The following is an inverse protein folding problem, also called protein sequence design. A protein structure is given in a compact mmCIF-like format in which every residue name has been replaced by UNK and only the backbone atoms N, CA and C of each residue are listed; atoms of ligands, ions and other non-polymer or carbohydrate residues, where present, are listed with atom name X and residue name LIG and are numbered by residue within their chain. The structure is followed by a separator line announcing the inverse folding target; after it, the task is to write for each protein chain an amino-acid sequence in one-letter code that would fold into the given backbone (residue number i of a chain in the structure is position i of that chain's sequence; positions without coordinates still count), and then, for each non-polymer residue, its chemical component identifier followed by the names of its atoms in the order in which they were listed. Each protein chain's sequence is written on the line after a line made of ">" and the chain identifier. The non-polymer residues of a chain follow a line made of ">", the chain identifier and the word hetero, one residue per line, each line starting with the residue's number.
data_IF_191113559656
#
_entry.id   IF_191113559656
#
_cell.length_a   1.000
_cell.length_b   1.000
_cell.length_c   1.000
_cell.angle_alpha   90.00
_cell.angle_beta   90.00
_cell.angle_gamma   90.00
#
_symmetry.space_group_name_H-M   'P 1'
#
loop_
_entity.id
_entity.type
_entity.pdbx_description
1 polymer ?
#
# COMPACT_ATOMS: atom_id res chain seq x y z
N UNK A 1 -26.13 -40.02 36.75
CA UNK A 1 -26.59 -38.84 35.70
C UNK A 1 -26.17 -39.20 34.34
N UNK A 2 -26.24 -39.46 33.75
CA UNK A 2 -26.01 -39.82 31.82
C UNK A 2 -24.75 -39.07 31.46
N UNK A 3 -23.64 -39.90 30.83
CA UNK A 3 -23.45 -40.41 29.98
C UNK A 3 -22.72 -40.30 28.42
N UNK A 4 -21.65 -40.42 28.22
CA UNK A 4 -21.40 -41.10 26.79
C UNK A 4 -20.86 -40.14 26.23
N UNK A 5 -20.00 -39.93 25.65
CA UNK A 5 -18.83 -40.63 24.71
C UNK A 5 -18.49 -39.36 23.60
N UNK A 6 -17.02 -40.30 23.33
CA UNK A 6 -16.47 -40.96 22.30
C UNK A 6 -14.93 -40.22 22.57
N UNK A 7 -13.75 -41.22 22.96
CA UNK A 7 -12.91 -41.69 22.18
C UNK A 7 -12.27 -41.48 21.41
N UNK A 8 -10.77 -40.89 21.30
CA UNK A 8 -9.61 -41.90 21.10
C UNK A 8 -8.67 -41.45 19.80
N UNK A 9 -7.60 -41.82 19.90
CA UNK A 9 -6.11 -42.22 20.65
C UNK A 9 -5.07 -41.75 19.69
N UNK A 10 -4.11 -41.13 20.49
CA UNK A 10 -2.69 -41.28 20.79
C UNK A 10 -2.12 -42.07 19.46
N UNK A 11 -1.54 -41.42 19.08
CA UNK A 11 0.16 -42.36 18.65
C UNK A 11 1.35 -41.54 17.65
N UNK A 12 2.20 -40.77 18.54
CA UNK A 12 3.52 -40.55 18.28
C UNK A 12 3.79 -41.72 18.91
N UNK A 13 5.34 -41.66 18.36
CA UNK A 13 6.30 -42.46 18.59
C UNK A 13 6.33 -44.46 18.72
N UNK A 14 7.72 -44.60 18.05
CA UNK A 14 8.45 -46.05 18.04
C UNK A 14 7.82 -47.01 17.63
N UNK A 15 8.30 -47.25 16.49
CA UNK A 15 9.24 -48.73 15.70
C UNK A 15 9.89 -48.68 15.08
N UNK A 16 11.25 -49.31 16.02
CA UNK A 16 12.88 -49.49 15.04
C UNK A 16 12.71 -50.88 14.29
N UNK A 17 13.17 -51.07 13.73
CA UNK A 17 14.01 -52.39 12.99
C UNK A 17 13.12 -53.22 12.27
N UNK A 18 13.47 -54.03 10.95
CA UNK A 18 13.99 -55.17 10.28
C UNK A 18 13.90 -54.96 9.09
N UNK A 19 15.05 -55.84 8.84
CA UNK A 19 15.61 -55.97 7.41
C UNK A 19 15.12 -56.52 6.19
N UNK A 20 15.52 -56.09 5.19
CA UNK A 20 15.68 -56.96 3.73
C UNK A 20 14.61 -58.03 3.09
N UNK A 21 14.57 -57.55 1.81
CA UNK A 21 14.29 -57.98 0.83
C UNK A 21 13.10 -58.42 0.06
N UNK A 22 12.78 -58.38 -1.14
CA UNK A 22 14.03 -58.18 -2.50
C UNK A 22 13.23 -57.09 -3.60
N UNK A 23 14.04 -56.43 -4.37
CA UNK A 23 13.71 -55.47 -5.37
C UNK A 23 12.50 -56.22 -6.28
N UNK A 24 11.34 -55.76 -6.50
CA UNK A 24 10.64 -55.95 -8.01
C UNK A 24 9.97 -54.70 -8.18
N UNK A 25 9.75 -54.13 -9.43
CA UNK A 25 9.35 -52.67 -10.04
C UNK A 25 7.92 -52.91 -9.44
N UNK A 26 7.52 -51.18 -8.67
CA UNK A 26 6.40 -50.81 -9.09
C UNK A 26 6.67 -49.16 -9.42
N UNK A 27 6.22 -48.63 -10.39
CA UNK A 27 6.41 -47.81 -11.62
C UNK A 27 6.12 -46.28 -10.14
N UNK A 28 6.89 -45.37 -10.21
CA UNK A 28 6.20 -43.99 -9.33
C UNK A 28 5.18 -43.61 -10.27
N UNK A 29 4.17 -43.33 -9.41
CA UNK A 29 2.65 -43.35 -9.66
C UNK A 29 2.94 -41.61 -10.20
N UNK A 30 1.90 -41.08 -11.43
CA UNK A 30 2.00 -39.75 -11.84
C UNK A 30 1.36 -38.25 -11.11
N UNK A 31 0.77 -38.94 -10.09
CA UNK A 31 -0.08 -37.77 -9.02
C UNK A 31 0.52 -36.83 -7.98
N UNK A 32 1.38 -37.12 -7.82
CA UNK A 32 2.51 -35.95 -7.39
C UNK A 32 3.18 -34.51 -7.62
N UNK A 33 2.95 -34.47 -8.95
CA UNK A 33 3.37 -33.54 -9.69
C UNK A 33 1.93 -32.71 -10.20
N UNK A 34 2.35 -31.36 -9.45
CA UNK A 34 1.73 -29.65 -9.67
C UNK A 34 0.75 -29.60 -8.44
N UNK A 35 1.44 -29.35 -7.59
CA UNK A 35 0.74 -28.08 -7.04
C UNK A 35 1.74 -26.94 -7.02
N UNK A 36 1.93 -26.34 -8.31
CA UNK A 36 2.42 -25.35 -8.89
C UNK A 36 1.55 -24.25 -7.65
N UNK A 37 2.97 -23.68 -6.54
CA UNK A 37 3.24 -22.41 -5.92
C UNK A 37 2.94 -21.64 -7.05
N UNK A 38 1.84 -20.71 -7.32
CA UNK A 38 1.48 -19.68 -8.10
C UNK A 38 2.34 -18.62 -7.02
N UNK A 39 3.72 -18.28 -7.80
CA UNK A 39 4.09 -17.07 -6.91
C UNK A 39 3.15 -16.04 -6.88
N UNK A 40 2.32 -15.51 -5.62
CA UNK A 40 1.57 -14.46 -5.64
C UNK A 40 2.28 -12.96 -6.03
N UNK A 41 1.20 -12.61 -7.20
CA UNK A 41 2.38 -11.33 -7.79
C UNK A 41 1.68 -10.32 -6.90
N UNK A 42 3.08 -9.90 -5.96
CA UNK A 42 2.78 -8.51 -5.35
C UNK A 42 1.80 -7.59 -5.51
N UNK A 43 0.94 -7.42 -5.90
CA UNK A 43 0.17 -5.55 -6.29
C UNK A 43 0.83 -5.12 -5.04
N UNK A 44 1.40 -3.95 -5.80
CA UNK A 44 2.64 -2.74 -4.67
C UNK A 44 1.84 -1.56 -4.59
N UNK A 45 1.38 -1.04 -3.52
CA UNK A 45 1.07 0.33 -3.51
C UNK A 45 2.06 1.04 -2.87
N UNK A 46 2.47 2.26 -3.20
CA UNK A 46 3.25 3.51 -2.92
C UNK A 46 2.55 3.97 -2.54
N UNK A 47 2.14 4.73 -0.72
CA UNK A 47 1.49 5.80 -0.28
C UNK A 47 2.00 7.13 -0.36
N UNK A 48 2.58 8.41 -0.39
CA UNK A 48 3.36 9.18 -0.41
C UNK A 48 2.82 10.23 0.70
N UNK A 49 3.05 10.47 1.62
CA UNK A 49 2.94 11.04 2.85
C UNK A 49 4.34 12.68 3.03
N UNK A 50 2.93 13.59 3.62
CA UNK A 50 4.28 14.93 3.67
C UNK A 50 3.46 16.22 3.54
N UNK A 51 4.45 17.13 4.06
CA UNK A 51 3.35 18.89 3.48
C UNK A 51 3.07 19.02 2.29
N UNK A 52 2.57 19.94 1.53
CA UNK A 52 2.48 20.42 0.27
C UNK A 52 3.97 21.41 0.24
N UNK A 53 4.56 21.17 -1.00
CA UNK A 53 5.88 21.76 -1.48
C UNK A 53 6.75 20.61 -0.45
N UNK A 54 6.96 19.57 -0.18
CA UNK A 54 7.95 18.85 0.39
C UNK A 54 8.65 18.17 -0.31
N UNK A 55 7.92 18.04 -1.75
CA UNK A 55 8.92 17.31 -3.14
C UNK A 55 7.80 15.84 -3.28
N UNK A 56 6.56 15.49 -2.79
CA UNK A 56 5.89 14.68 -3.15
C UNK A 56 5.89 13.99 -4.56
N UNK A 57 5.22 15.36 -5.52
CA UNK A 57 4.83 15.04 -6.50
C UNK A 57 6.30 14.73 -7.91
N UNK A 58 7.43 15.54 -7.17
CA UNK A 58 9.02 15.52 -7.51
C UNK A 58 9.36 14.00 -7.65
N UNK A 59 9.22 13.54 -6.28
CA UNK A 59 9.61 12.05 -6.30
C UNK A 59 8.96 11.21 -7.11
N UNK A 60 7.49 11.53 -6.86
CA UNK A 60 6.22 10.50 -7.97
C UNK A 60 6.81 10.48 -9.20
N UNK A 61 6.98 12.03 -9.91
CA UNK A 61 7.55 11.71 -11.28
C UNK A 61 9.11 10.89 -11.36
N UNK A 62 10.04 11.57 -10.63
CA UNK A 62 10.92 10.87 -10.87
C UNK A 62 10.59 8.96 -10.31
N UNK A 63 9.82 8.27 -9.85
CA UNK A 63 9.54 7.02 -9.80
C UNK A 63 9.33 6.72 -11.10
N UNK A 64 7.93 6.88 -11.75
CA UNK A 64 7.38 6.64 -12.66
C UNK A 64 8.99 6.91 -14.32
N UNK A 65 9.46 8.04 -14.21
CA UNK A 65 10.33 7.88 -15.03
C UNK A 65 10.99 7.31 -14.90
N UNK A 66 11.89 6.48 -14.08
CA UNK A 66 12.45 4.95 -13.77
C UNK A 66 11.99 3.85 -13.89
N UNK A 67 10.27 3.81 -13.54
CA UNK A 67 9.58 2.61 -13.49
C UNK A 67 8.45 3.18 -14.59
N UNK A 68 8.53 3.11 -15.99
CA UNK A 68 7.11 3.36 -16.73
C UNK A 68 5.58 3.00 -16.66
N UNK A 69 6.09 1.57 -15.91
CA UNK A 69 5.01 0.59 -15.99
C UNK A 69 4.22 1.33 -14.34
N UNK A 70 4.74 1.93 -13.64
CA UNK A 70 4.27 2.52 -12.85
C UNK A 70 2.70 3.42 -12.87
N UNK A 71 1.58 3.07 -12.47
CA UNK A 71 0.73 4.05 -12.06
C UNK A 71 0.97 4.83 -11.38
N UNK A 72 0.68 6.58 -11.59
CA UNK A 72 0.94 7.18 -10.83
C UNK A 72 -0.82 7.98 -10.71
N UNK A 73 -1.22 7.59 -9.67
CA UNK A 73 -2.41 8.38 -8.97
C UNK A 73 -2.60 9.57 -8.24
N UNK A 74 -2.94 10.76 -8.86
CA UNK A 74 -2.75 12.07 -7.69
C UNK A 74 -3.83 12.81 -7.81
N UNK A 75 -4.40 12.93 -6.59
CA UNK A 75 -5.75 14.02 -6.25
C UNK A 75 -5.68 15.33 -6.87
N UNK A 76 -4.88 15.49 -7.79
CA UNK A 76 -4.60 16.86 -8.02
C UNK A 76 -4.74 16.69 -9.50
N UNK A 77 -4.07 15.84 -9.89
CA UNK A 77 -4.17 15.35 -11.34
C UNK A 77 -5.90 14.95 -11.70
N UNK A 78 -6.52 14.23 -11.20
CA UNK A 78 -7.57 13.63 -10.83
C UNK A 78 -9.05 15.34 -11.06
N UNK A 79 -8.53 16.24 -10.01
CA UNK A 79 -9.25 17.30 -9.53
C UNK A 79 -8.95 18.11 -11.29
N UNK A 80 -7.92 18.15 -12.02
CA UNK A 80 -7.85 18.79 -13.17
C UNK A 80 -8.88 18.36 -14.46
N UNK A 81 -8.40 16.86 -13.49
CA UNK A 81 -9.41 15.60 -15.38
C UNK A 81 -10.87 16.20 -14.69
N UNK A 82 -11.61 16.43 -13.66
CA UNK A 82 -12.94 16.36 -12.96
C UNK A 82 -13.34 17.66 -13.77
N UNK A 83 -12.57 18.81 -12.87
CA UNK A 83 -13.25 20.01 -12.44
C UNK A 83 -12.37 21.11 -13.89
N UNK A 84 -11.52 20.79 -14.20
CA UNK A 84 -10.71 21.22 -15.07
C UNK A 84 -9.62 22.28 -14.83
N UNK A 85 -9.14 22.39 -13.51
CA UNK A 85 -8.32 22.82 -12.73
C UNK A 85 -8.01 21.96 -10.90
N UNK A 86 -6.61 22.11 -11.08
CA UNK A 86 -6.24 21.28 -9.29
C UNK A 86 -6.74 21.98 -8.56
N UNK A 87 -6.31 23.25 -8.93
CA UNK A 87 -6.59 24.03 -7.54
C UNK A 87 -8.39 24.27 -7.25
N UNK A 88 -9.13 23.63 -7.71
CA UNK A 88 -10.55 23.36 -7.53
C UNK A 88 -10.90 22.22 -6.98
N UNK A 89 -11.39 22.53 -5.28
CA UNK A 89 -11.02 21.07 -4.67
C UNK A 89 -12.38 20.23 -5.03
N UNK A 90 -13.43 20.47 -5.47
CA UNK A 90 -14.77 20.04 -5.80
C UNK A 90 -15.18 19.47 -4.95
N UNK A 91 -16.66 18.29 -5.24
CA UNK A 91 -16.87 17.78 -4.27
C UNK A 91 -15.78 15.97 -4.00
N UNK A 92 -15.74 15.82 -2.63
CA UNK A 92 -14.68 15.02 -2.39
C UNK A 92 -15.04 13.13 -2.45
N UNK A 93 -15.95 13.60 -2.37
CA UNK A 93 -16.84 12.00 -2.96
C UNK A 93 -16.39 11.82 -4.86
N UNK A 94 -16.36 12.99 -5.53
CA UNK A 94 -16.27 12.53 -6.56
C UNK A 94 -14.50 12.27 -7.06
N UNK A 95 -14.37 12.86 -6.24
CA UNK A 95 -12.09 12.25 -6.47
C UNK A 95 -11.94 11.00 -5.75
N UNK A 96 -12.96 10.78 -4.93
CA UNK A 96 -12.76 9.34 -3.91
C UNK A 96 -12.81 8.52 -5.09
N UNK A 97 -14.02 8.85 -5.52
CA UNK A 97 -14.94 7.13 -6.56
C UNK A 97 -13.68 7.55 -7.68
N UNK A 98 -13.01 8.40 -8.12
CA UNK A 98 -11.85 8.27 -9.06
C UNK A 98 -10.62 7.53 -8.89
N UNK A 99 -10.17 7.93 -7.30
CA UNK A 99 -9.49 7.32 -6.65
C UNK A 99 -9.79 5.77 -6.69
N UNK A 100 -10.61 5.13 -6.26
CA UNK A 100 -10.88 3.64 -5.98
C UNK A 100 -10.87 3.12 -7.56
N UNK A 101 -11.35 3.71 -8.10
CA UNK A 101 -11.51 3.18 -9.95
C UNK A 101 -10.27 2.95 -10.05
N UNK A 102 -9.12 3.88 -10.28
CA UNK A 102 -7.58 4.01 -10.45
C UNK A 102 -7.53 2.81 -9.71
N UNK A 103 -7.19 2.43 -8.39
CA UNK A 103 -6.83 1.43 -7.54
C UNK A 103 -6.98 0.13 -8.60
N UNK A 104 -8.54 -0.08 -8.59
CA UNK A 104 -8.98 -1.23 -9.10
C UNK A 104 -8.62 -1.69 -10.64
N UNK A 105 -7.97 -0.57 -11.12
CA UNK A 105 -7.13 -1.03 -12.89
C UNK A 105 -5.79 -0.82 -12.39
N UNK A 106 -5.07 -0.18 -11.56
CA UNK A 106 -3.84 -0.93 -11.22
C UNK A 106 -3.35 -2.27 -10.86
N UNK A 107 -4.48 -2.55 -9.70
CA UNK A 107 -4.96 -3.53 -9.34
C UNK A 107 -4.61 -4.96 -10.62
N UNK A 108 -5.56 -5.05 -11.06
CA UNK A 108 -5.73 -5.53 -12.21
C UNK A 108 -4.64 -5.75 -13.08
N UNK A 109 -4.58 -4.54 -13.44
CA UNK A 109 -2.97 -4.63 -14.47
C UNK A 109 -1.60 -5.34 -13.79
N UNK A 110 -1.66 -5.64 -12.62
CA UNK A 110 -0.88 -5.82 -11.60
C UNK A 110 0.91 -5.10 -11.85
N UNK A 111 0.30 -3.70 -11.99
CA UNK A 111 1.38 -2.80 -11.95
C UNK A 111 1.56 -2.33 -10.46
N UNK A 112 2.67 -1.54 -10.28
CA UNK A 112 3.20 -0.78 -8.60
C UNK A 112 2.30 0.61 -9.05
N UNK A 113 1.59 0.99 -7.80
CA UNK A 113 0.68 2.08 -8.16
C UNK A 113 1.50 2.97 -7.17
N UNK A 114 1.51 4.08 -7.52
CA UNK A 114 1.99 5.09 -6.38
C UNK A 114 0.63 6.36 -5.89
N UNK A 115 0.28 6.48 -4.76
CA UNK A 115 -0.46 7.53 -4.47
C UNK A 115 0.04 8.66 -3.97
N UNK A 116 0.08 9.77 -4.73
CA UNK A 116 0.41 11.01 -4.50
C UNK A 116 -0.69 12.01 -4.05
N UNK A 117 -0.89 12.12 -2.56
CA UNK A 117 -1.69 13.30 -1.77
C UNK A 117 -0.44 13.26 -0.72
N UNK A 118 -1.46 14.49 0.12
CA UNK A 118 -0.41 15.04 0.83
C UNK A 118 -0.49 14.14 2.12
N UNK A 119 -1.71 13.24 2.50
CA UNK A 119 -1.98 12.27 3.84
C UNK A 119 -1.46 12.75 5.08
N UNK A 120 -1.46 14.20 5.17
CA UNK A 120 -1.30 14.78 6.71
C UNK A 120 -2.07 14.20 7.84
N UNK A 121 -3.59 13.85 7.81
CA UNK A 121 -4.43 13.45 9.25
C UNK A 121 -4.21 12.08 8.94
N UNK A 122 -4.57 11.13 9.91
CA UNK A 122 -4.01 9.69 10.28
C UNK A 122 -5.40 9.32 10.14
N UNK A 123 -6.74 9.90 10.07
CA UNK A 123 -8.09 9.28 9.69
C UNK A 123 -7.90 8.85 8.24
N UNK A 124 -7.13 10.05 7.34
CA UNK A 124 -7.10 9.69 5.73
C UNK A 124 -6.40 9.08 5.19
N UNK A 125 -5.26 8.67 6.05
CA UNK A 125 -4.18 7.59 5.75
C UNK A 125 -4.63 6.46 5.99
N UNK A 126 -5.53 6.08 6.97
CA UNK A 126 -6.13 4.91 7.11
C UNK A 126 -7.15 4.51 6.31
N UNK A 127 -8.12 5.20 5.87
CA UNK A 127 -9.31 5.56 5.44
C UNK A 127 -8.02 4.90 3.42
N UNK A 128 -7.03 5.42 3.18
CA UNK A 128 -6.63 5.08 1.77
C UNK A 128 -6.09 3.36 1.63
N UNK A 129 -5.74 3.10 3.37
CA UNK A 129 -4.73 1.94 3.26
C UNK A 129 -6.03 1.06 3.53
N UNK A 130 -6.54 1.28 4.14
CA UNK A 130 -8.69 0.30 4.36
C UNK A 130 -8.84 -0.08 2.59
N UNK A 131 -9.01 1.10 2.01
CA UNK A 131 -9.12 0.90 0.81
C UNK A 131 -8.55 0.07 -0.26
N UNK A 132 -7.18 0.28 -0.36
CA UNK A 132 -6.14 -0.21 -1.45
C UNK A 132 -6.20 -1.81 -0.63
N UNK A 133 -6.36 -2.43 0.47
CA UNK A 133 -6.41 -3.51 0.83
C UNK A 133 -7.86 -3.65 0.37
N UNK A 134 -8.83 -3.79 0.30
CA UNK A 134 -10.31 -3.88 -0.23
C UNK A 134 -10.10 -4.14 -1.52
N UNK A 135 -9.27 -3.15 -2.44
CA UNK A 135 -8.89 -3.23 -3.75
C UNK A 135 -8.03 -4.42 -4.18
N UNK A 136 -7.12 -5.25 -3.20
CA UNK A 136 -6.44 -5.90 -3.34
C UNK A 136 -4.72 -5.84 -3.30
N UNK A 137 -4.67 -4.66 -3.19
CA UNK A 137 -3.19 -4.54 -3.02
C UNK A 137 -2.55 -4.94 -1.94
N UNK A 138 -1.40 -5.89 -2.03
CA UNK A 138 -1.17 -7.16 -1.29
C UNK A 138 0.35 -6.55 -0.25
N UNK A 139 0.65 -4.99 -0.92
CA UNK A 139 2.03 -4.78 -0.19
C UNK A 139 1.78 -3.05 -0.04
N UNK A 140 2.15 -2.78 0.73
CA UNK A 140 1.27 -1.37 1.00
C UNK A 140 2.82 -0.30 1.67
N UNK A 141 3.41 0.23 0.92
CA UNK A 141 4.62 1.17 1.27
C UNK A 141 4.35 2.70 1.68
N UNK A 142 4.26 3.21 2.88
CA UNK A 142 4.37 4.94 3.36
C UNK A 142 5.90 5.52 3.10
N UNK A 143 5.75 6.18 1.67
CA UNK A 143 6.93 7.32 2.10
C UNK A 143 6.84 8.72 2.71
N UNK A 144 7.29 8.84 3.78
CA UNK A 144 6.84 9.87 4.32
C UNK A 144 7.99 10.93 3.87
N UNK A 145 7.68 11.86 3.32
CA UNK A 145 8.59 13.08 3.08
C UNK A 145 8.80 14.55 4.32
N UNK A 146 9.70 14.18 5.33
CA UNK A 146 9.86 14.71 6.84
C UNK A 146 10.07 15.65 6.36
N UNK A 147 9.97 16.78 5.72
CA UNK A 147 10.62 18.53 5.52
C UNK A 147 10.11 18.84 6.34
N UNK A 148 11.12 19.97 6.75
CA UNK A 148 10.92 21.20 8.33
C UNK A 148 9.19 21.48 7.97
N UNK A 149 8.40 22.50 8.49
CA UNK A 149 7.59 23.22 8.16
C UNK A 149 8.45 24.55 6.77
N UNK A 150 9.11 25.03 7.72
CA UNK A 150 9.97 26.30 7.13
C UNK A 150 10.59 26.38 5.81
N UNK A 151 11.38 25.05 5.37
CA UNK A 151 11.73 24.89 4.48
C UNK A 151 9.73 24.21 3.36
N UNK A 152 8.70 23.94 3.68
CA UNK A 152 7.75 23.77 2.99
C UNK A 152 7.17 24.73 2.60
N UNK A 153 6.81 25.95 4.04
CA UNK A 153 6.23 27.67 3.33
C UNK A 153 7.51 28.05 2.81
N UNK A 154 8.52 28.22 2.40
CA UNK A 154 9.61 28.83 1.48
C UNK A 154 9.41 28.34 0.34
N UNK A 155 9.33 27.16 0.19
CA UNK A 155 9.46 26.15 -1.34
C UNK A 155 7.87 26.61 -1.86
N UNK A 156 6.61 26.94 -0.88
CA UNK A 156 5.20 27.05 -1.53
C UNK A 156 5.10 28.47 -2.03
N UNK A 157 6.26 29.38 -1.69
CA UNK A 157 6.32 31.12 -2.17
C UNK A 157 6.33 30.73 -3.25
N UNK A 158 7.41 30.11 -3.62
CA UNK A 158 7.75 29.79 -5.36
C UNK A 158 7.04 29.32 -6.07
N UNK A 159 6.33 28.73 -5.65
CA UNK A 159 5.32 27.56 -6.53
C UNK A 159 4.19 29.07 -7.48
N UNK A 160 3.85 28.77 -8.38
CA UNK A 160 2.78 28.97 -9.00
C UNK A 160 1.84 29.21 -8.93
N UNK A 161 1.42 27.74 -8.09
CA UNK A 161 0.20 27.86 -7.41
C UNK A 161 0.91 27.51 -6.20
N UNK A 162 0.02 28.55 -5.07
CA UNK A 162 1.01 28.72 -3.35
C UNK A 162 -0.54 28.00 -2.92
N UNK A 163 -0.43 26.34 -1.80
CA UNK A 163 -1.17 26.67 -0.78
C UNK A 163 -1.06 27.72 0.47
N UNK A 164 -2.23 28.08 1.26
CA UNK A 164 -2.44 29.14 1.72
C UNK A 164 -1.68 28.53 2.99
N UNK A 165 -0.55 29.78 3.98
CA UNK A 165 0.24 29.17 4.55
C UNK A 165 -0.59 28.37 5.60
N UNK A 166 -1.51 28.80 6.39
CA UNK A 166 -2.33 28.23 7.65
C UNK A 166 -2.67 27.26 7.24
N UNK A 167 -2.66 26.45 6.04
CA UNK A 167 -3.15 25.20 6.10
C UNK A 167 -2.33 24.62 5.63
N UNK A 168 -0.87 24.69 5.62
CA UNK A 168 0.34 23.99 5.34
C UNK A 168 0.73 23.71 6.88
N UNK A 169 0.66 25.00 7.70
CA UNK A 169 0.81 25.38 9.39
C UNK A 169 0.16 23.98 9.95
N UNK A 170 -1.48 23.72 9.47
CA UNK A 170 -2.65 23.46 10.33
C UNK A 170 -2.06 21.77 10.19
N UNK A 171 -1.50 21.55 8.48
CA UNK A 171 -1.51 19.87 8.12
C UNK A 171 0.06 19.67 8.67
N UNK A 172 0.86 20.59 9.30
CA UNK A 172 1.78 20.24 9.77
C UNK A 172 2.22 19.96 11.10
N UNK A 173 1.03 20.48 11.85
CA UNK A 173 0.22 19.96 13.44
C UNK A 173 -0.08 18.75 13.42
N UNK A 174 -1.00 18.21 12.41
CA UNK A 174 -1.55 17.22 11.81
C UNK A 174 -0.90 15.94 12.18
N UNK A 175 0.86 16.02 11.47
CA UNK A 175 1.75 15.60 11.00
C UNK A 175 2.26 14.86 12.16
N UNK A 176 2.54 16.41 13.14
CA UNK A 176 2.90 15.89 14.06
C UNK A 176 2.75 15.28 15.28
N UNK A 177 1.61 15.85 15.70
CA UNK A 177 0.33 15.13 16.43
C UNK A 177 -0.15 14.16 16.64
N UNK A 178 0.17 13.31 15.18
CA UNK A 178 -0.19 12.12 14.60
C UNK A 178 0.85 11.32 13.32
N UNK A 179 2.01 10.81 14.32
CA UNK A 179 2.76 10.82 12.81
C UNK A 179 2.44 9.49 12.48
N UNK A 180 2.86 9.16 11.01
CA UNK A 180 2.97 8.17 10.21
C UNK A 180 3.31 6.80 10.94
N UNK A 181 2.58 5.40 10.74
CA UNK A 181 2.94 4.40 11.82
C UNK A 181 2.55 3.24 11.13
N UNK A 182 3.87 2.30 11.39
CA UNK A 182 3.62 1.02 10.77
C UNK A 182 1.75 -0.01 11.37
N UNK A 183 1.57 1.10 12.31
CA UNK A 183 0.01 0.36 12.93
C UNK A 183 -1.44 1.42 12.71
N UNK A 184 -0.87 1.82 11.03
CA UNK A 184 -2.13 1.94 10.36
C UNK A 184 -2.05 1.04 9.52
N UNK A 185 -1.45 -0.24 9.09
CA UNK A 185 -1.73 -1.01 7.86
C UNK A 185 -0.88 -0.92 6.65
N UNK A 186 0.59 -0.12 7.20
CA UNK A 186 1.64 -0.01 6.30
C UNK A 186 2.38 -1.40 6.25
N UNK A 187 3.03 -2.02 5.54
CA UNK A 187 3.87 -3.61 5.54
C UNK A 187 4.99 -2.80 5.66
N UNK A 188 5.80 -1.42 4.88
CA UNK A 188 6.80 -0.80 5.16
C UNK A 188 6.65 0.97 5.41
N UNK A 189 7.15 1.39 6.19
CA UNK A 189 7.25 2.74 6.19
C UNK A 189 8.72 3.20 6.17
N UNK A 190 8.70 4.34 5.43
CA UNK A 190 9.83 5.24 5.27
C UNK A 190 10.47 6.35 5.71
N UNK A 191 10.79 7.23 6.40
CA UNK A 191 10.80 8.67 6.45
C UNK A 191 12.15 9.09 5.53
N UNK A 192 11.98 10.11 5.09
CA UNK A 192 12.76 10.61 4.04
C UNK A 192 13.12 12.20 4.85
N UNK A 193 14.40 12.32 5.70
CA UNK A 193 14.39 13.68 5.96
C UNK A 193 15.19 14.72 5.03
N UNK A 194 16.15 14.01 4.49
CA UNK A 194 16.99 14.42 3.70
C UNK A 194 17.05 14.48 2.54
#
# INVERSE_FOLDING_TARGET
>A
MLALAKLLCKRQLLCKRQQKAPISNFRESPVVASVKRQEDVKTRLIILIGLPASGKSTLARKIVSKYPQCKLISTDAIRAQLFGDEAIQGPWLQVWQEVQQQFHQAVSQKSLAIYDATNAQRRRRREVIDLARETGFSYITGLWLDKSLELCLERNKRRKRQVPEEVIIKMSRQLTDAPPSCEEGFDRLQRITR
#
